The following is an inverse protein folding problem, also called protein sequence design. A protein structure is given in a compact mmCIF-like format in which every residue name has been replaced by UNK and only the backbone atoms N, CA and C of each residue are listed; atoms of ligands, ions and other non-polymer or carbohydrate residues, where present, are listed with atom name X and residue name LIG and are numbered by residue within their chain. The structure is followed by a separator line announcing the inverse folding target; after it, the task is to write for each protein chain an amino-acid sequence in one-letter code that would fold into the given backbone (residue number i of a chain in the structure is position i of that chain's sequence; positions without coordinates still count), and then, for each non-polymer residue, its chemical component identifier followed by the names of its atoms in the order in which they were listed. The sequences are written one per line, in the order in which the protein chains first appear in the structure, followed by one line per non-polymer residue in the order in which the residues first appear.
data_IF_998818479292
#
_entry.id   IF_998818479292
#
_cell.length_a   1.000
_cell.length_b   1.000
_cell.length_c   1.000
_cell.angle_alpha   90.00
_cell.angle_beta   90.00
_cell.angle_gamma   90.00
#
_symmetry.space_group_name_H-M   'P 1'
#
loop_
_entity.id
_entity.type
_entity.pdbx_description
1 polymer ?
#
# COMPACT_ATOMS: atom_id res chain seq x y z
N UNK A 1 2.27 -3.93 0.59
CA UNK A 1 2.39 -1.83 -0.11
C UNK A 1 1.36 -1.64 0.21
N UNK A 2 1.37 -0.23 0.60
CA UNK A 2 -0.03 0.78 0.45
C UNK A 2 0.10 1.79 -0.61
N UNK A 3 -1.13 2.12 -0.88
CA UNK A 3 -1.30 2.72 -2.18
C UNK A 3 -2.73 3.53 -1.87
N UNK A 4 -3.21 4.79 -2.64
CA UNK A 4 -4.17 5.59 -2.39
C UNK A 4 -5.37 5.31 -3.50
N UNK A 5 -6.73 4.79 -3.06
CA UNK A 5 -7.76 4.48 -4.03
C UNK A 5 -8.14 5.38 -4.65
N UNK A 6 -7.59 6.34 -4.43
CA UNK A 6 -8.13 8.12 -5.44
C UNK A 6 -6.78 8.43 -6.16
N UNK A 7 -5.55 7.67 -5.70
CA UNK A 7 -4.49 8.55 -6.55
C UNK A 7 -4.29 7.84 -7.87
N UNK A 8 -3.66 8.48 -8.54
CA UNK A 8 -2.54 8.33 -9.78
C UNK A 8 -2.56 6.44 -9.67
N UNK A 9 -2.16 6.06 -9.04
CA UNK A 9 -1.24 4.87 -9.10
C UNK A 9 -2.49 3.61 -9.21
N UNK A 10 -3.29 4.14 -8.47
CA UNK A 10 -4.46 2.97 -8.57
C UNK A 10 -5.24 2.97 -9.85
N UNK A 11 -5.05 4.23 -10.54
CA UNK A 11 -5.87 4.47 -11.86
C UNK A 11 -5.08 3.81 -12.99
N UNK A 12 -3.51 4.15 -13.22
CA UNK A 12 -2.91 3.89 -14.02
C UNK A 12 -2.03 2.67 -13.63
N UNK A 13 -2.12 2.19 -12.98
CA UNK A 13 -1.07 1.10 -12.54
C UNK A 13 -1.80 -0.61 -11.97
N UNK A 14 -1.55 -1.88 -11.98
CA UNK A 14 -1.50 -2.75 -11.29
C UNK A 14 -0.11 -3.00 -10.17
N UNK A 15 -0.44 -2.23 -8.68
CA UNK A 15 1.02 -1.69 -8.36
C UNK A 15 1.80 -3.08 -7.64
N UNK A 16 0.62 -3.98 -7.43
CA UNK A 16 0.97 -5.20 -6.73
C UNK A 16 1.90 -6.38 -7.69
N UNK A 17 1.33 -6.31 -8.81
CA UNK A 17 1.84 -6.97 -10.11
C UNK A 17 3.42 -6.21 -10.46
N UNK A 18 3.05 -5.37 -10.45
CA UNK A 18 4.42 -4.25 -10.97
C UNK A 18 5.62 -4.58 -9.84
N UNK A 19 5.28 -4.73 -8.79
CA UNK A 19 6.89 -4.50 -7.62
C UNK A 19 6.80 -6.04 -7.28
N UNK A 20 6.00 -7.22 -7.62
CA UNK A 20 5.90 -8.08 -7.99
C UNK A 20 7.26 -9.22 -8.90
N UNK A 21 6.88 -8.44 -10.01
CA UNK A 21 7.74 -8.54 -10.79
C UNK A 21 9.18 -8.38 -10.04
N UNK A 22 9.48 -7.77 -9.64
CA UNK A 22 10.67 -7.41 -9.19
C UNK A 22 11.52 -7.63 -7.84
N UNK A 23 10.61 -8.02 -7.48
CA UNK A 23 10.75 -8.54 -5.89
C UNK A 23 10.73 -9.86 -5.25
N UNK A 24 11.89 -10.18 -5.25
CA UNK A 24 12.37 -12.05 -5.01
C UNK A 24 11.53 -12.46 -3.74
N UNK A 25 10.57 -11.94 -3.16
CA UNK A 25 9.59 -12.39 -1.70
C UNK A 25 8.73 -12.18 -2.47
N UNK A 26 7.46 -12.18 -1.35
CA UNK A 26 6.05 -12.20 -1.61
C UNK A 26 5.81 -11.20 -1.38
N UNK A 27 5.13 -10.53 -2.70
CA UNK A 27 4.57 -8.98 -2.22
C UNK A 27 3.07 -8.89 -2.20
N UNK A 28 2.55 -8.58 -0.89
CA UNK A 28 1.43 -8.10 -0.65
C UNK A 28 0.93 -6.95 -0.49
N UNK A 29 -0.13 -6.37 -0.38
CA UNK A 29 -0.78 -4.94 -0.44
C UNK A 29 -1.74 -4.74 -0.42
N UNK A 30 -2.48 -2.78 -0.76
CA UNK A 30 -3.64 -2.65 -0.28
C UNK A 30 -4.03 -1.42 -0.59
N UNK A 31 -5.21 -1.27 -1.43
CA UNK A 31 -5.63 -0.12 -1.56
C UNK A 31 -6.37 0.65 -0.10
N UNK A 32 -5.92 2.31 -0.18
CA UNK A 32 -6.58 2.23 1.30
C UNK A 32 -7.58 3.75 0.74
N UNK A 33 -8.44 4.28 1.31
CA UNK A 33 -9.51 5.09 0.91
C UNK A 33 -9.10 6.40 1.28
N UNK A 34 -7.85 7.11 0.49
CA UNK A 34 -6.97 8.05 0.32
C UNK A 34 -6.53 8.32 -1.02
N UNK A 35 -6.08 9.61 -1.21
CA UNK A 35 -5.29 10.19 -1.97
C UNK A 35 -3.84 9.67 -2.16
N UNK A 36 -3.10 10.33 -2.06
CA UNK A 36 -1.78 10.63 -2.38
C UNK A 36 -0.90 10.58 -0.51
N UNK A 37 -1.36 11.40 -0.23
CA UNK A 37 -1.17 11.47 1.31
C UNK A 37 -1.97 10.75 2.69
N UNK A 38 -1.31 9.31 2.23
CA UNK A 38 -1.63 8.18 2.91
C UNK A 38 -1.90 8.61 4.43
N UNK A 39 -0.84 8.77 4.68
CA UNK A 39 -0.60 8.79 6.29
C UNK A 39 -0.94 10.07 6.88
N UNK A 40 -1.48 11.00 5.83
CA UNK A 40 -2.54 12.52 6.32
C UNK A 40 -3.61 12.12 6.11
N UNK A 41 -4.04 11.13 5.71
CA UNK A 41 -5.79 11.40 5.71
C UNK A 41 -6.26 10.07 6.12
N UNK A 42 -5.17 9.04 6.37
CA UNK A 42 -5.39 8.00 6.94
C UNK A 42 -4.54 7.41 8.23
N UNK A 43 -4.39 8.54 9.25
CA UNK A 43 -2.76 8.41 9.89
C UNK A 43 -3.13 6.89 10.88
N UNK A 44 -3.93 6.51 11.58
CA UNK A 44 -4.67 5.19 12.36
C UNK A 44 -4.32 4.13 11.60
N UNK A 45 -5.05 4.15 10.40
CA UNK A 45 -5.03 2.65 9.58
C UNK A 45 -3.87 2.66 8.40
N UNK A 46 -2.69 3.51 8.36
CA UNK A 46 -1.64 3.38 7.76
C UNK A 46 -0.81 2.75 8.66
N UNK A 47 -0.74 3.72 10.11
CA UNK A 47 0.07 3.24 11.02
C UNK A 47 -0.06 1.62 11.75
N UNK A 48 -1.40 1.02 11.57
CA UNK A 48 -2.14 -0.40 12.12
C UNK A 48 -0.94 -0.89 11.05
N UNK A 49 -1.36 -0.69 9.97
CA UNK A 49 -0.99 -1.44 8.83
C UNK A 49 0.57 -1.84 8.63
N UNK A 50 0.91 -0.95 9.05
CA UNK A 50 2.54 -0.86 8.88
C UNK A 50 3.31 -1.55 10.16
N UNK A 51 2.56 -1.52 11.55
CA UNK A 51 2.76 -2.26 12.21
C UNK A 51 2.56 -3.67 11.85
N UNK A 52 1.17 -4.30 11.73
CA UNK A 52 1.21 -5.49 12.16
C UNK A 52 2.11 -6.11 10.36
N UNK A 53 2.28 -5.37 9.55
CA UNK A 53 3.41 -5.96 8.65
C UNK A 53 4.79 -6.01 8.98
N UNK A 54 5.52 -5.22 10.07
CA UNK A 54 6.77 -5.56 10.31
C UNK A 54 7.17 -6.07 11.64
N UNK A 55 4.97 -6.56 12.46
CA UNK A 55 5.60 -7.40 13.13
C UNK A 55 5.08 -8.83 13.45
N UNK A 56 4.79 -8.96 11.73
CA UNK A 56 4.18 -10.75 11.18
C UNK A 56 6.12 -11.29 10.94
N UNK A 57 6.14 -12.23 11.66
CA UNK A 57 7.37 -12.94 12.31
C UNK A 57 7.74 -14.02 10.39
#
# INVERSE_FOLDING_TARGET
MLWGERGVVHKMFQPVALWQAQCAGVVTGQALAAGHFIPEELPQETARTLRDFFSAA
#
